data_IF_028719136557
#
_entry.id   IF_028719136557
#
_cell.length_a   1.000
_cell.length_b   1.000
_cell.length_c   1.000
_cell.angle_alpha   90.00
_cell.angle_beta   90.00
_cell.angle_gamma   90.00
#
_symmetry.space_group_name_H-M   'P 1'
#
loop_
_entity.id
_entity.type
_entity.pdbx_description
1 polymer ?
#
# COMPACT_ATOMS: atom_id res chain seq x y z
N UNK A 1 5.21 -50.55 -62.47
CA UNK A 1 5.50 -52.10 -62.29
C UNK A 1 5.00 -53.16 -60.92
N UNK A 2 4.04 -54.01 -61.46
CA UNK A 2 3.63 -55.02 -61.33
C UNK A 2 3.36 -55.66 -60.13
N UNK A 3 1.94 -56.16 -60.16
CA UNK A 3 1.08 -56.82 -60.65
C UNK A 3 1.03 -58.32 -59.43
N UNK A 4 -0.29 -58.60 -59.51
CA UNK A 4 -1.26 -59.64 -59.19
C UNK A 4 -1.09 -60.61 -57.66
N UNK A 5 -2.02 -61.76 -57.49
CA UNK A 5 -3.22 -62.12 -58.64
C UNK A 5 -3.84 -62.76 -57.14
N UNK A 6 -5.22 -62.73 -56.76
CA UNK A 6 -6.28 -63.66 -57.25
C UNK A 6 -6.34 -65.02 -56.25
N UNK A 7 -7.30 -65.46 -56.23
CA UNK A 7 -8.17 -66.63 -55.83
C UNK A 7 -9.06 -66.69 -54.93
N UNK A 8 -10.29 -66.86 -55.14
CA UNK A 8 -11.19 -67.92 -55.54
C UNK A 8 -11.10 -69.31 -54.49
N UNK A 9 -12.61 -69.23 -53.63
CA UNK A 9 -13.75 -70.18 -53.56
C UNK A 9 -14.65 -70.38 -52.51
N UNK A 10 -15.70 -70.08 -53.11
CA UNK A 10 -16.86 -70.30 -52.22
C UNK A 10 -17.36 -71.69 -52.59
N UNK A 11 -18.06 -72.26 -52.18
CA UNK A 11 -19.45 -72.28 -51.87
C UNK A 11 -19.85 -73.80 -50.65
N UNK A 12 -20.80 -72.94 -50.30
CA UNK A 12 -21.77 -74.49 -49.74
C UNK A 12 -22.21 -74.83 -48.09
N UNK A 13 -22.88 -74.02 -47.17
CA UNK A 13 -23.95 -75.16 -46.41
C UNK A 13 -24.89 -74.20 -46.37
N UNK A 14 -26.04 -74.81 -47.07
CA UNK A 14 -27.78 -74.66 -46.84
C UNK A 14 -28.50 -75.54 -46.42
N UNK A 15 -29.03 -75.03 -45.77
CA UNK A 15 -30.20 -76.10 -44.96
C UNK A 15 -29.82 -76.68 -43.15
N UNK A 16 -30.76 -76.30 -42.42
CA UNK A 16 -31.43 -76.57 -41.61
C UNK A 16 -31.33 -76.02 -40.39
N UNK A 17 -32.40 -75.18 -39.46
CA UNK A 17 -33.69 -75.68 -39.44
C UNK A 17 -34.28 -74.38 -39.04
N UNK A 18 -35.25 -74.46 -39.51
CA UNK A 18 -36.95 -73.26 -39.51
C UNK A 18 -37.41 -74.87 -38.29
N UNK A 19 -37.54 -74.37 -37.40
CA UNK A 19 -38.33 -74.49 -36.13
C UNK A 19 -38.17 -74.26 -34.97
N UNK A 20 -38.45 -72.69 -34.24
CA UNK A 20 -39.02 -72.71 -33.15
C UNK A 20 -39.30 -71.02 -32.84
N UNK A 21 -39.87 -70.59 -33.71
CA UNK A 21 -41.39 -69.46 -33.49
C UNK A 21 -42.29 -69.68 -32.99
N UNK A 22 -42.36 -69.45 -31.12
CA UNK A 22 -43.50 -69.58 -30.38
C UNK A 22 -42.73 -69.34 -28.98
N UNK A 23 -43.58 -68.59 -28.48
CA UNK A 23 -42.88 -68.21 -27.30
C UNK A 23 -42.89 -66.08 -27.07
N UNK A 24 -44.04 -65.71 -27.61
CA UNK A 24 -44.33 -64.57 -27.20
C UNK A 24 -45.12 -65.24 -25.71
N UNK A 25 -44.71 -64.66 -24.87
CA UNK A 25 -44.90 -64.15 -23.27
C UNK A 25 -44.63 -62.49 -22.76
N UNK A 26 -45.87 -61.98 -23.23
CA UNK A 26 -45.46 -60.95 -23.46
C UNK A 26 -45.74 -60.58 -21.47
N UNK A 27 -44.64 -59.96 -20.98
CA UNK A 27 -44.41 -59.68 -19.65
C UNK A 27 -44.26 -58.45 -19.50
N UNK A 28 -45.49 -57.35 -19.61
CA UNK A 28 -45.39 -56.64 -19.41
C UNK A 28 -44.46 -55.43 -18.65
N UNK A 29 -43.64 -54.89 -19.39
CA UNK A 29 -42.40 -53.66 -18.68
C UNK A 29 -43.01 -53.46 -17.76
N UNK A 30 -42.53 -54.15 -16.17
CA UNK A 30 -42.83 -53.02 -14.97
C UNK A 30 -41.40 -51.90 -15.46
N UNK A 31 -42.52 -50.82 -15.52
CA UNK A 31 -41.55 -49.55 -15.62
C UNK A 31 -40.65 -49.86 -13.91
N UNK A 32 -39.54 -49.88 -13.92
CA UNK A 32 -38.99 -49.53 -12.62
C UNK A 32 -39.19 -48.63 -12.36
N UNK A 33 -39.91 -48.44 -10.93
CA UNK A 33 -40.33 -46.99 -9.90
C UNK A 33 -38.65 -47.28 -10.17
N UNK A 34 -37.54 -45.65 -10.69
CA UNK A 34 -36.87 -45.08 -10.63
C UNK A 34 -36.93 -44.81 -9.43
N UNK A 35 -36.75 -45.60 -8.22
CA UNK A 35 -37.43 -44.25 -6.79
C UNK A 35 -36.08 -42.74 -6.82
N UNK A 36 -37.24 -42.02 -6.71
CA UNK A 36 -37.06 -40.16 -6.51
C UNK A 36 -35.95 -40.07 -6.04
N UNK A 37 -34.78 -39.30 -6.98
CA UNK A 37 -33.44 -39.23 -6.85
C UNK A 37 -33.14 -38.53 -5.33
N UNK A 38 -32.42 -39.13 -4.41
CA UNK A 38 -31.94 -38.65 -3.42
C UNK A 38 -31.01 -37.44 -3.27
N UNK A 39 -31.00 -36.40 -3.18
CA UNK A 39 -30.58 -35.16 -2.88
C UNK A 39 -29.73 -34.93 -1.46
N UNK A 40 -28.91 -34.39 -1.90
CA UNK A 40 -28.48 -33.51 -0.33
C UNK A 40 -29.01 -31.75 -0.12
N UNK A 41 -29.16 -31.51 0.45
CA UNK A 41 -29.48 -29.88 0.06
C UNK A 41 -29.06 -29.05 1.73
N UNK A 42 -28.98 -28.11 0.85
CA UNK A 42 -28.06 -26.84 2.33
C UNK A 42 -29.21 -25.64 2.38
N UNK A 43 -29.63 -25.71 3.46
CA UNK A 43 -30.49 -24.86 3.47
C UNK A 43 -29.85 -23.10 3.76
N UNK A 44 -30.15 -22.20 2.79
CA UNK A 44 -29.63 -20.54 3.10
C UNK A 44 -30.44 -20.04 4.21
N UNK A 45 -29.34 -19.68 4.73
CA UNK A 45 -29.65 -18.93 5.91
C UNK A 45 -28.56 -17.47 5.78
N UNK A 46 -29.35 -16.21 6.21
CA UNK A 46 -28.37 -15.01 6.04
C UNK A 46 -27.93 -14.62 7.53
N UNK A 47 -26.39 -14.69 7.83
CA UNK A 47 -25.90 -14.47 8.76
C UNK A 47 -24.77 -13.49 8.52
N UNK A 48 -24.49 -12.72 9.34
CA UNK A 48 -23.64 -11.45 9.91
C UNK A 48 -22.08 -12.42 9.12
N UNK A 49 -21.94 -11.48 8.35
CA UNK A 49 -20.46 -12.14 7.58
C UNK A 49 -19.58 -10.68 7.90
N UNK A 50 -18.02 -10.64 8.28
CA UNK A 50 -17.24 -9.77 8.09
C UNK A 50 -16.55 -9.63 6.75
N UNK A 51 -16.34 -8.82 5.49
CA UNK A 51 -15.49 -8.65 4.40
C UNK A 51 -14.26 -8.12 4.48
N UNK A 52 -13.44 -8.99 4.75
CA UNK A 52 -11.91 -8.69 4.53
C UNK A 52 -11.25 -9.13 3.23
N UNK A 53 -10.96 -7.71 2.96
CA UNK A 53 -9.73 -7.81 1.23
C UNK A 53 -8.42 -7.88 1.87
N UNK A 54 -7.96 -8.80 1.21
CA UNK A 54 -6.03 -8.83 1.06
C UNK A 54 -5.84 -8.17 0.16
N UNK A 55 -5.15 -6.64 0.29
CA UNK A 55 -4.23 -6.24 -0.92
C UNK A 55 -2.89 -6.60 -0.75
N UNK A 56 -2.16 -6.72 -2.48
CA UNK A 56 -0.73 -6.48 -1.89
C UNK A 56 -0.45 -5.83 -1.66
N UNK A 57 0.67 -5.73 -1.30
CA UNK A 57 1.76 -4.24 -0.84
C UNK A 57 3.12 -4.13 -0.60
N UNK A 58 3.60 -2.87 -0.31
CA UNK A 58 4.87 -2.70 0.28
C UNK A 58 5.10 -1.70 1.04
N UNK A 59 6.47 -2.04 2.04
CA UNK A 59 6.73 -1.09 3.08
C UNK A 59 7.53 0.12 2.66
N UNK A 60 7.21 1.26 2.95
CA UNK A 60 7.89 2.72 2.95
C UNK A 60 8.72 3.04 3.93
N UNK A 61 9.73 3.71 4.21
CA UNK A 61 10.10 4.77 5.21
C UNK A 61 9.01 5.94 5.29
N UNK A 62 8.86 6.18 6.89
CA UNK A 62 7.77 6.81 6.93
C UNK A 62 8.49 8.49 6.55
N UNK A 63 9.99 8.80 6.82
CA UNK A 63 9.98 10.13 5.92
C UNK A 63 11.72 9.36 5.49
N UNK A 64 12.43 9.94 4.66
CA UNK A 64 13.73 9.55 4.01
C UNK A 64 14.24 10.94 3.93
N UNK A 65 15.54 11.16 4.42
CA UNK A 65 16.36 12.53 4.10
C UNK A 65 17.46 12.21 3.79
N UNK A 66 18.06 12.67 2.20
CA UNK A 66 19.58 12.32 1.95
C UNK A 66 20.05 13.32 2.90
N UNK A 67 21.11 13.34 3.03
CA UNK A 67 22.29 13.65 3.81
C UNK A 67 23.71 14.05 2.73
N UNK A 68 23.06 15.64 1.81
CA UNK A 68 24.23 16.21 1.25
C UNK A 68 24.63 16.85 1.71
N UNK A 69 26.32 16.98 0.92
CA UNK A 69 27.02 18.15 1.83
C UNK A 69 26.81 19.83 0.98
N UNK A 70 26.58 21.00 1.97
CA UNK A 70 26.38 22.17 1.42
C UNK A 70 27.25 23.00 1.42
N UNK A 71 28.46 22.55 1.52
CA UNK A 71 30.02 23.16 1.40
C UNK A 71 30.65 22.39 0.63
N UNK A 72 31.77 22.41 0.37
CA UNK A 72 32.85 22.27 -0.71
C UNK A 72 34.26 21.85 0.24
N UNK A 73 35.04 20.47 0.19
CA UNK A 73 35.86 20.60 1.10
C UNK A 73 36.11 19.09 1.01
N UNK A 74 37.05 18.41 2.01
CA UNK A 74 37.59 17.29 2.12
C UNK A 74 36.85 16.52 3.56
N UNK A 75 36.26 15.53 3.35
CA UNK A 75 35.55 14.99 4.58
C UNK A 75 36.55 14.49 5.15
N UNK A 76 36.70 14.77 6.98
CA UNK A 76 37.69 14.80 7.19
C UNK A 76 37.51 13.58 8.61
N UNK A 77 36.17 13.40 9.18
CA UNK A 77 35.64 12.58 9.74
C UNK A 77 34.70 11.94 9.72
N UNK A 78 34.20 10.80 10.10
CA UNK A 78 32.62 9.85 9.75
C UNK A 78 32.43 9.99 11.32
N UNK A 79 31.92 10.60 11.85
CA UNK A 79 31.01 10.70 13.37
C UNK A 79 30.09 9.70 13.45
N UNK A 80 29.04 8.74 12.75
CA UNK A 80 28.47 7.35 12.91
C UNK A 80 28.96 6.12 12.41
N UNK A 81 28.56 5.14 12.92
CA UNK A 81 28.49 3.96 12.37
C UNK A 81 27.13 3.41 11.36
N UNK A 82 27.20 3.11 10.29
CA UNK A 82 26.55 2.94 9.28
C UNK A 82 25.36 1.55 9.85
N UNK A 83 24.15 1.75 9.37
CA UNK A 83 23.25 1.06 10.01
C UNK A 83 22.98 1.41 11.64
N UNK A 84 23.09 2.26 12.02
CA UNK A 84 22.90 2.61 13.81
C UNK A 84 21.88 3.58 13.80
N UNK A 85 21.29 3.65 14.47
CA UNK A 85 20.05 4.88 15.06
C UNK A 85 21.05 6.13 14.94
N UNK A 86 20.54 7.09 14.45
CA UNK A 86 20.79 8.64 14.46
C UNK A 86 19.64 9.66 15.03
N UNK A 87 20.39 10.62 15.98
CA UNK A 87 19.17 11.67 16.14
C UNK A 87 19.08 13.24 15.45
N UNK A 88 17.94 13.62 15.23
CA UNK A 88 18.14 15.13 14.24
C UNK A 88 18.97 16.10 14.99
N UNK A 89 20.11 16.62 14.04
CA UNK A 89 21.15 17.19 14.64
C UNK A 89 22.34 16.90 14.90
N UNK A 90 22.35 15.55 14.80
CA UNK A 90 23.21 14.78 15.46
C UNK A 90 24.50 15.06 14.15
N UNK A 91 26.00 15.17 14.56
CA UNK A 91 27.41 15.56 13.78
C UNK A 91 27.31 14.15 13.04
N UNK A 92 27.00 14.14 11.78
CA UNK A 92 26.96 13.02 10.80
C UNK A 92 28.91 12.54 10.20
N UNK A 93 29.42 13.68 9.61
CA UNK A 93 30.56 13.97 8.87
C UNK A 93 30.78 15.35 9.70
N UNK A 94 32.52 15.59 9.43
CA UNK A 94 32.82 16.75 9.46
C UNK A 94 33.81 17.03 8.20
N UNK A 95 33.67 18.03 7.42
CA UNK A 95 34.37 18.80 6.44
C UNK A 95 35.30 19.87 6.71
N UNK A 96 36.73 19.48 6.39
CA UNK A 96 37.82 20.70 6.91
C UNK A 96 37.08 21.82 6.91
N UNK A 97 37.22 22.60 8.36
CA UNK A 97 36.55 23.59 8.65
C UNK A 97 37.59 24.55 8.48
N UNK A 98 39.12 24.47 7.87
CA UNK A 98 40.28 25.79 8.63
C UNK A 98 40.20 26.94 7.43
N UNK A 99 39.51 26.53 6.08
CA UNK A 99 39.26 27.80 5.06
C UNK A 99 38.53 28.41 5.65
N UNK A 100 36.98 27.88 6.06
CA UNK A 100 35.79 28.35 6.30
C UNK A 100 35.70 29.43 7.98
N UNK A 101 36.98 28.76 8.58
CA UNK A 101 37.08 29.13 9.96
C UNK A 101 38.14 30.43 10.09
N UNK A 102 39.36 30.60 8.68
CA UNK A 102 39.70 31.70 8.42
C UNK A 102 39.03 32.77 7.64
N UNK A 103 37.68 32.59 7.07
CA UNK A 103 36.99 33.49 6.81
C UNK A 103 36.05 33.87 7.51
N UNK A 104 35.53 32.81 8.10
CA UNK A 104 35.00 34.11 9.75
C UNK A 104 35.42 35.06 10.37
N UNK A 105 36.54 34.50 10.67
CA UNK A 105 37.51 35.28 11.66
C UNK A 105 37.83 36.77 10.93
N UNK A 106 38.42 36.84 9.39
CA UNK A 106 38.39 37.90 8.35
C UNK A 106 37.41 38.84 8.51
N UNK A 107 35.84 38.21 8.24
CA UNK A 107 35.29 38.59 8.37
C UNK A 107 34.59 39.75 10.21
N UNK A 108 35.12 38.73 10.56
CA UNK A 108 34.85 39.79 12.01
C UNK A 108 35.57 40.54 12.35
N UNK A 109 37.07 41.03 11.45
CA UNK A 109 37.90 41.83 11.19
C UNK A 109 37.42 42.95 11.12
N UNK A 110 36.67 42.90 9.45
CA UNK A 110 36.45 43.92 8.89
C UNK A 110 35.22 44.49 9.19
N UNK A 111 34.35 43.69 10.32
CA UNK A 111 33.05 44.24 10.83
C UNK A 111 33.89 45.24 12.29
N UNK A 112 34.93 44.83 12.85
CA UNK A 112 35.38 45.36 14.00
C UNK A 112 35.56 46.27 13.51
N UNK A 113 36.83 47.01 12.48
CA UNK A 113 37.08 48.10 11.23
C UNK A 113 35.97 48.93 11.46
N UNK A 114 34.70 48.51 10.91
CA UNK A 114 33.49 48.48 10.13
C UNK A 114 32.95 49.73 11.65
N UNK A 115 32.68 49.34 12.43
CA UNK A 115 32.33 49.18 13.90
C UNK A 115 32.98 50.89 14.44
N UNK A 116 34.24 50.70 14.21
CA UNK A 116 35.30 51.51 14.96
C UNK A 116 35.27 52.77 13.80
N UNK A 117 34.60 52.76 12.46
CA UNK A 117 34.51 53.72 11.51
C UNK A 117 33.35 54.38 12.03
N UNK A 118 31.96 54.26 12.00
CA UNK A 118 30.77 54.18 12.63
C UNK A 118 30.88 55.06 13.97
N UNK A 119 31.83 54.52 15.00
CA UNK A 119 31.90 55.06 16.59
C UNK A 119 32.81 56.23 16.14
N UNK A 120 33.70 56.77 15.16
CA UNK A 120 34.40 57.93 14.84
C UNK A 120 33.64 59.23 14.28
N UNK A 121 32.81 58.35 13.48
CA UNK A 121 31.41 59.27 12.44
C UNK A 121 30.82 59.76 13.39
N UNK A 122 30.07 58.90 14.48
CA UNK A 122 29.58 59.40 15.46
C UNK A 122 29.75 60.62 16.73
N UNK A 123 31.25 60.13 16.49
CA UNK A 123 31.74 61.27 18.07
C UNK A 123 31.72 62.48 17.24
N UNK A 124 31.77 62.64 15.97
CA UNK A 124 32.32 63.62 14.74
C UNK A 124 30.89 64.56 14.81
N UNK A 125 29.22 63.98 14.77
CA UNK A 125 28.48 64.50 14.62
C UNK A 125 27.86 64.81 16.31
N UNK A 126 28.28 64.53 17.02
CA UNK A 126 28.01 64.34 18.98
C UNK A 126 29.11 65.78 19.26
N UNK A 127 29.92 66.28 18.65
CA UNK A 127 31.02 67.29 18.37
C UNK A 127 30.38 68.43 17.80
N UNK A 128 29.67 68.49 16.47
CA UNK A 128 29.65 69.42 15.62
C UNK A 128 27.81 69.81 16.22
N UNK A 129 27.33 68.99 16.72
CA UNK A 129 25.48 69.19 17.59
C UNK A 129 25.99 70.90 18.68
N UNK A 130 26.58 71.19 19.34
CA UNK A 130 27.00 72.16 20.08
C UNK A 130 27.71 73.45 19.24
N UNK A 131 28.34 72.77 18.26
CA UNK A 131 29.48 73.97 17.17
C UNK A 131 28.26 74.70 16.17
N UNK A 132 27.47 73.99 15.93
CA UNK A 132 26.67 74.23 14.86
C UNK A 132 25.34 75.48 15.20
N UNK A 133 24.82 75.41 16.80
CA UNK A 133 24.07 75.61 17.22
C UNK A 133 24.64 77.10 17.39
N UNK A 134 26.42 77.53 17.45
CA UNK A 134 26.60 78.59 17.87
C UNK A 134 27.51 79.27 16.70
N UNK A 135 27.17 78.90 15.08
CA UNK A 135 27.76 78.55 13.82
C UNK A 135 29.17 79.14 13.81
N UNK A 136 29.58 78.21 14.73
CA UNK A 136 31.33 78.38 14.59
C UNK A 136 31.64 77.17 13.24
N UNK A 137 30.43 76.46 13.13
CA UNK A 137 30.82 75.49 11.89
C UNK A 137 29.29 75.68 10.85
N UNK A 138 29.56 75.74 9.69
CA UNK A 138 28.77 75.55 8.91
C UNK A 138 27.21 74.66 8.90
N UNK A 139 25.98 74.61 8.47
CA UNK A 139 25.20 73.90 8.38
C UNK A 139 25.48 73.01 7.26
N UNK A 140 26.17 72.55 5.73
CA UNK A 140 26.38 72.02 5.11
C UNK A 140 27.64 70.86 6.42
N UNK A 141 28.92 71.43 6.37
CA UNK A 141 29.25 70.53 7.12
C UNK A 141 28.81 69.85 8.41
N UNK A 142 27.70 70.15 8.82
CA UNK A 142 26.96 69.48 10.17
C UNK A 142 26.31 68.42 9.70
N UNK A 143 25.34 68.69 8.17
CA UNK A 143 24.59 67.92 6.83
C UNK A 143 25.69 66.40 7.01
N UNK A 144 26.57 66.96 6.29
CA UNK A 144 27.85 66.13 5.92
C UNK A 144 28.52 65.28 6.87
N UNK A 145 27.87 65.46 8.17
CA UNK A 145 28.73 64.59 9.10
C UNK A 145 27.73 63.51 9.66
N UNK A 146 26.11 64.16 9.55
CA UNK A 146 25.22 63.21 9.52
C UNK A 146 25.30 61.84 8.58
N UNK A 147 25.75 62.35 7.35
CA UNK A 147 25.52 61.73 6.42
C UNK A 147 26.62 60.81 6.22
N UNK A 148 27.89 60.86 6.34
CA UNK A 148 28.76 60.01 6.98
C UNK A 148 28.72 58.98 7.90
N UNK A 149 27.89 59.46 9.19
CA UNK A 149 27.78 58.29 9.63
C UNK A 149 26.82 57.93 9.97
N UNK A 150 25.65 57.89 9.24
CA UNK A 150 24.84 57.00 8.23
C UNK A 150 25.02 56.39 7.24
N UNK A 151 26.38 56.77 6.37
CA UNK A 151 26.85 55.69 5.64
C UNK A 151 27.57 54.46 6.56
N UNK A 152 28.30 55.30 7.56
CA UNK A 152 29.23 54.40 8.24
C UNK A 152 28.31 53.32 8.96
N UNK A 153 27.07 53.74 9.21
CA UNK A 153 26.12 52.71 10.18
C UNK A 153 25.61 51.87 8.92
N UNK A 154 25.35 51.80 7.60
CA UNK A 154 25.36 51.37 6.78
C UNK A 154 25.84 49.74 6.07
N UNK A 155 27.66 50.48 6.24
CA UNK A 155 28.79 49.58 6.55
C UNK A 155 29.02 48.51 7.64
N UNK A 156 28.25 49.03 8.85
CA UNK A 156 28.63 47.86 9.82
C UNK A 156 27.01 46.72 9.71
N UNK A 157 25.94 47.43 9.05
CA UNK A 157 25.03 46.51 8.65
C UNK A 157 25.69 45.26 7.93
N UNK A 158 26.33 46.22 6.86
CA UNK A 158 26.81 45.20 5.80
C UNK A 158 28.08 44.00 5.77
N UNK A 159 28.74 44.59 6.87
CA UNK A 159 30.07 43.87 7.59
C UNK A 159 28.92 42.41 8.22
N UNK A 160 28.29 43.09 9.21
CA UNK A 160 27.42 42.15 10.14
C UNK A 160 26.87 41.24 8.82
N UNK A 161 26.16 41.21 8.09
CA UNK A 161 25.67 39.71 7.10
C UNK A 161 26.58 39.31 6.62
N UNK A 162 28.18 39.70 6.00
CA UNK A 162 29.28 39.08 6.27
C UNK A 162 29.37 38.17 7.09
N UNK A 163 29.44 38.79 8.30
CA UNK A 163 29.98 37.36 8.88
C UNK A 163 28.86 36.32 9.61
N UNK A 164 28.11 36.93 9.20
CA UNK A 164 26.62 35.67 9.21
C UNK A 164 26.82 35.29 8.01
N UNK A 165 26.66 35.12 6.95
CA UNK A 165 27.44 34.30 6.01
C UNK A 165 28.19 33.57 5.93
N UNK A 166 29.36 34.27 6.86
CA UNK A 166 30.79 33.27 6.71
C UNK A 166 30.42 32.29 7.74
N UNK A 167 29.63 32.90 8.91
CA UNK A 167 29.18 31.95 10.11
C UNK A 167 28.64 30.70 9.71
N UNK A 168 27.51 30.75 8.94
CA UNK A 168 26.85 29.80 8.07
C UNK A 168 27.39 28.43 7.28
N UNK A 169 28.27 29.50 6.72
CA UNK A 169 29.06 28.08 5.90
C UNK A 169 30.14 27.83 6.15
N UNK A 170 30.61 28.48 7.85
CA UNK A 170 31.50 27.60 8.77
C UNK A 170 30.72 26.57 9.19
N UNK A 171 29.29 26.82 9.87
CA UNK A 171 28.30 25.37 10.60
C UNK A 171 28.13 24.27 9.33
N UNK A 172 27.74 24.73 8.16
CA UNK A 172 27.89 23.87 7.06
C UNK A 172 28.61 22.85 7.01
N UNK A 173 30.29 22.70 7.54
CA UNK A 173 30.85 21.97 7.74
C UNK A 173 30.52 20.59 8.54
N UNK A 174 29.93 21.33 9.11
CA UNK A 174 29.28 20.22 10.32
C UNK A 174 28.17 19.47 9.69
N UNK A 175 28.01 18.24 9.18
CA UNK A 175 27.12 18.14 8.36
C UNK A 175 26.00 17.17 9.45
N UNK A 176 24.93 17.32 9.52
CA UNK A 176 24.15 16.88 10.70
C UNK A 176 22.89 16.14 9.82
N UNK A 177 22.06 15.13 10.69
CA UNK A 177 21.51 14.21 10.27
C UNK A 177 20.06 15.36 10.41
N UNK A 178 19.17 15.73 9.51
CA UNK A 178 18.44 15.83 9.26
C UNK A 178 16.91 15.92 9.91
N UNK A 179 17.20 14.42 9.76
CA UNK A 179 15.53 13.42 10.77
C UNK A 179 16.47 13.02 11.60
N UNK A 180 15.70 12.21 12.56
CA UNK A 180 16.00 11.31 13.36
C UNK A 180 15.64 9.70 12.79
N UNK A 181 16.36 8.24 12.76
CA UNK A 181 15.95 7.74 12.20
C UNK A 181 17.18 6.72 12.02
N UNK A 182 16.96 5.63 11.21
CA UNK A 182 18.33 4.47 10.95
C UNK A 182 19.30 5.55 9.32
N UNK A 183 20.49 5.58 9.79
CA UNK A 183 21.43 5.73 8.59
C UNK A 183 21.90 4.41 7.45
N UNK A 184 21.89 4.69 6.51
CA UNK A 184 22.04 3.83 5.85
C UNK A 184 23.84 3.66 5.83
N UNK A 185 24.25 2.79 4.41
CA UNK A 185 25.44 2.81 4.32
C UNK A 185 26.29 4.37 3.96
N UNK A 186 27.75 4.68 4.49
CA UNK A 186 28.36 6.06 3.68
C UNK A 186 28.82 5.75 2.36
N UNK A 187 28.09 6.33 1.15
CA UNK A 187 28.68 6.32 -0.03
C UNK A 187 30.42 7.13 -0.30
N UNK A 188 30.94 7.78 1.09
CA UNK A 188 32.17 8.65 1.04
C UNK A 188 33.21 8.06 1.52
N UNK A 189 34.11 8.08 1.45
CA UNK A 189 35.08 7.68 2.81
C UNK A 189 35.89 8.97 3.39
N UNK A 190 36.37 9.00 4.38
CA UNK A 190 37.44 9.74 5.00
C UNK A 190 38.68 9.88 3.72
N UNK A 191 38.74 11.86 3.75
CA UNK A 191 39.86 12.36 2.90
C UNK A 191 39.18 12.03 1.29
N UNK A 192 37.99 11.30 1.24
CA UNK A 192 37.01 12.11 0.19
C UNK A 192 36.82 14.01 -0.23
N UNK A 193 37.04 14.41 -1.45
CA UNK A 193 36.55 15.15 -1.69
C UNK A 193 35.37 15.04 -2.04
N UNK A 194 34.49 15.97 -1.39
CA UNK A 194 32.81 16.56 -1.87
C UNK A 194 32.37 18.18 -2.00
N UNK A 195 31.56 18.43 -2.54
CA UNK A 195 30.94 19.47 -3.67
C UNK A 195 29.42 20.07 -3.34
N UNK A 196 29.64 21.19 -2.93
CA UNK A 196 28.30 21.87 -2.93
C UNK A 196 27.02 21.82 -3.80
N UNK A 197 26.27 21.05 -3.40
CA UNK A 197 25.53 20.42 -4.87
C UNK A 197 25.35 19.11 -5.02
N UNK A 198 26.42 18.72 -5.03
CA UNK A 198 26.66 17.08 -5.87
C UNK A 198 25.39 16.14 -6.07
N UNK A 199 25.05 15.69 -7.11
CA UNK A 199 24.05 14.76 -6.97
C UNK A 199 23.77 13.84 -6.36
N UNK A 200 25.22 13.12 -5.88
CA UNK A 200 25.28 11.82 -4.81
C UNK A 200 25.47 11.91 -3.57
N UNK A 201 24.63 11.56 -2.72
CA UNK A 201 23.96 11.79 -1.43
C UNK A 201 25.44 11.09 -0.31
N UNK A 202 25.95 11.48 1.01
CA UNK A 202 26.67 11.20 1.90
C UNK A 202 26.42 10.18 2.47
N UNK A 203 24.99 10.04 2.77
CA UNK A 203 24.28 8.94 3.45
C UNK A 203 22.52 9.38 3.45
N UNK A 204 21.63 8.27 3.35
CA UNK A 204 20.49 8.00 3.62
C UNK A 204 20.41 7.70 5.20
N UNK A 205 19.00 9.02 5.55
CA UNK A 205 18.61 8.86 7.21
C UNK A 205 17.04 8.48 6.88
N UNK A 206 16.86 7.12 7.21
CA UNK A 206 15.45 6.67 7.42
C UNK A 206 14.78 6.41 8.39
N UNK A 207 13.27 7.13 8.58
CA UNK A 207 12.71 7.13 9.48
C UNK A 207 11.86 6.07 9.78
N UNK A 208 11.93 4.97 10.66
CA UNK A 208 11.02 3.30 10.36
C UNK A 208 10.09 3.22 11.32
N UNK A 209 10.18 4.25 12.49
CA UNK A 209 8.96 4.54 13.18
C UNK A 209 7.85 5.33 13.41
N UNK A 210 6.59 5.74 12.80
CA UNK A 210 6.20 4.80 12.75
C UNK A 210 6.66 4.31 10.58
N UNK A 211 5.79 3.22 10.19
CA UNK A 211 6.45 2.99 8.84
C UNK A 211 4.89 2.78 7.93
N UNK A 212 5.13 3.52 6.52
CA UNK A 212 4.32 3.07 5.94
C UNK A 212 3.95 1.82 4.97
N UNK A 213 3.21 1.66 4.68
CA UNK A 213 2.54 0.47 3.56
C UNK A 213 1.65 0.80 3.02
N UNK A 214 2.19 0.94 1.11
CA UNK A 214 1.92 1.00 0.29
C UNK A 214 0.65 -0.30 -0.32
N UNK A 215 -0.88 -0.21 -0.29
CA UNK A 215 -1.12 -1.24 -0.32
C UNK A 215 -1.64 -0.63 -2.37
N UNK A 216 -1.78 -1.64 -3.57
CA UNK A 216 -2.73 -1.51 -4.69
C UNK A 216 -3.86 -1.85 -4.67
N UNK A 217 -4.61 -1.23 -5.07
CA UNK A 217 -6.30 -1.89 -5.28
C UNK A 217 -6.81 -1.56 -6.67
N UNK A 218 -8.11 -2.34 -7.41
CA UNK A 218 -8.32 -1.89 -8.77
C UNK A 218 -9.04 -0.57 -8.36
N UNK A 219 -9.59 0.22 -9.42
CA UNK A 219 -10.06 1.23 -9.47
C UNK A 219 -11.70 0.87 -9.52
N UNK A 220 -12.09 -0.64 -10.43
CA UNK A 220 -13.38 -0.88 -10.08
C UNK A 220 -13.80 -1.63 -8.83
N UNK A 221 -12.53 -2.17 -7.67
CA UNK A 221 -13.14 -2.75 -6.93
C UNK A 221 -13.00 -1.86 -5.68
N UNK A 222 -12.28 -0.80 -5.61
CA UNK A 222 -12.87 0.36 -4.81
C UNK A 222 -13.91 1.18 -5.28
N UNK A 223 -14.58 1.28 -6.46
CA UNK A 223 -15.66 1.80 -6.88
C UNK A 223 -16.45 1.00 -6.59
N UNK A 224 -16.91 -0.64 -6.63
CA UNK A 224 -17.72 -1.05 -6.27
C UNK A 224 -17.81 -1.08 -4.28
N UNK A 225 -16.63 -1.01 -3.71
CA UNK A 225 -16.72 -0.87 -2.29
C UNK A 225 -17.61 0.24 -2.04
N UNK A 226 -17.12 1.31 -2.44
CA UNK A 226 -17.67 3.05 -2.40
C UNK A 226 -19.18 2.82 -2.63
N UNK A 227 -20.03 2.13 -3.70
CA UNK A 227 -20.95 1.55 -4.12
C UNK A 227 -21.85 0.99 -2.94
N UNK A 228 -21.02 0.05 -2.40
CA UNK A 228 -21.86 -0.51 -1.29
C UNK A 228 -22.14 -0.23 0.32
N UNK A 229 -21.33 0.64 0.36
CA UNK A 229 -21.27 1.29 1.43
C UNK A 229 -22.58 2.50 1.66
N UNK A 230 -22.73 3.33 -0.15
CA UNK A 230 -23.13 4.36 -0.06
C UNK A 230 -24.93 3.60 0.00
N UNK A 231 -24.74 2.62 -0.60
CA UNK A 231 -26.43 1.52 -0.68
C UNK A 231 -26.86 0.82 0.96
N UNK A 232 -25.91 0.89 1.90
CA UNK A 232 -25.96 0.52 3.13
C UNK A 232 -25.75 -0.95 3.37
N UNK A 233 -25.48 -1.82 2.23
CA UNK A 233 -25.02 -3.13 2.53
C UNK A 233 -23.81 -3.77 3.24
N UNK A 234 -22.63 -2.53 3.34
CA UNK A 234 -21.62 -2.43 4.21
C UNK A 234 -22.21 -1.50 5.58
N UNK A 235 -22.04 -2.39 6.83
CA UNK A 235 -22.00 -1.21 7.77
C UNK A 235 -20.61 -1.06 8.40
N UNK A 236 -20.03 0.10 8.61
CA UNK A 236 -18.69 0.41 8.64
C UNK A 236 -18.70 1.12 10.61
N UNK A 237 -18.77 0.07 11.37
CA UNK A 237 -18.60 0.12 13.35
C UNK A 237 -17.90 1.36 13.32
N UNK A 238 -16.66 1.71 12.64
CA UNK A 238 -15.56 2.71 13.09
C UNK A 238 -15.49 3.56 11.80
N UNK A 239 -15.14 4.68 11.91
CA UNK A 239 -14.46 5.63 11.37
C UNK A 239 -13.29 5.09 10.31
N UNK A 240 -12.55 4.55 11.53
CA UNK A 240 -10.93 4.49 11.21
C UNK A 240 -10.87 2.72 11.14
N UNK A 241 -10.18 2.57 9.49
CA UNK A 241 -9.76 1.68 9.24
C UNK A 241 -9.14 0.81 9.72
N UNK A 242 -8.82 0.17 10.87
CA UNK A 242 -7.85 -0.88 10.95
C UNK A 242 -7.48 -1.85 9.81
N UNK A 243 -5.98 -1.71 9.56
CA UNK A 243 -5.29 -2.51 8.63
C UNK A 243 -4.79 -3.90 9.58
N UNK A 244 -4.66 -4.54 9.27
CA UNK A 244 -4.15 -6.30 9.74
C UNK A 244 -2.98 -6.39 8.48
N UNK A 245 -1.73 -6.55 9.31
CA UNK A 245 -0.54 -6.87 8.06
C UNK A 245 -0.16 -8.16 8.15
N UNK A 246 0.49 -9.09 6.99
CA UNK A 246 0.74 -10.32 6.81
C UNK A 246 1.76 -10.16 6.14
N UNK A 247 2.80 -10.65 6.82
CA UNK A 247 4.43 -10.57 6.19
C UNK A 247 4.68 -11.74 5.75
N UNK A 248 5.07 -11.37 4.14
CA UNK A 248 5.78 -12.90 3.49
C UNK A 248 5.83 -13.74 4.00
N UNK A 249 6.28 -14.03 5.05
CA UNK A 249 6.46 -15.54 5.98
C UNK A 249 5.45 -16.23 6.17
N UNK A 250 3.77 -15.49 6.21
CA UNK A 250 2.74 -15.99 6.64
C UNK A 250 2.38 -15.40 8.14
N UNK A 251 3.16 -15.06 8.61
CA UNK A 251 2.75 -14.39 10.28
C UNK A 251 2.27 -13.17 9.90
N UNK A 252 0.83 -13.07 10.73
CA UNK A 252 0.32 -11.86 11.18
C UNK A 252 1.10 -10.75 11.98
N UNK A 253 1.68 -9.54 11.50
CA UNK A 253 2.23 -8.23 12.11
C UNK A 253 0.91 -7.94 13.23
N UNK A 254 1.92 -7.75 15.09
CA UNK A 254 1.21 -8.17 15.73
C UNK A 254 0.18 -6.77 15.94
N UNK A 255 0.60 -5.29 15.85
CA UNK A 255 0.25 -4.00 15.70
C UNK A 255 -0.34 -3.75 14.74
N UNK A 256 -1.41 -3.27 14.99
CA UNK A 256 -2.74 -2.69 13.65
C UNK A 256 -2.04 -1.36 12.80
N UNK A 257 -2.36 -1.21 11.60
CA UNK A 257 -2.15 -0.19 11.17
C UNK A 257 -3.60 0.63 10.74
N UNK A 258 -3.20 2.11 10.39
CA UNK A 258 -4.58 3.28 10.48
C UNK A 258 -4.64 3.12 8.57
N UNK A 259 -5.29 3.25 8.05
CA UNK A 259 -5.64 3.49 6.85
C UNK A 259 -5.81 4.79 6.86
N UNK A 260 -4.95 5.84 5.53
CA UNK A 260 -4.86 6.68 5.72
C UNK A 260 -4.92 6.58 4.23
N UNK A 261 -6.72 7.48 3.77
CA UNK A 261 -6.33 8.03 2.50
C UNK A 261 -5.59 8.75 1.52
N UNK A 262 -4.56 8.46 0.35
CA UNK A 262 -3.46 9.12 0.41
C UNK A 262 -3.53 9.27 -1.17
N UNK A 263 -3.95 8.64 -2.38
CA UNK A 263 -4.01 8.81 -3.27
C UNK A 263 -5.63 9.15 -4.04
N UNK A 264 -5.40 9.89 -4.66
CA UNK A 264 -6.85 10.19 -5.57
C UNK A 264 -6.44 9.99 -7.12
N UNK A 265 -5.32 9.88 -7.45
CA UNK A 265 -5.00 9.36 -8.69
C UNK A 265 -4.99 8.19 -9.15
N UNK A 266 -5.72 7.61 -10.16
CA UNK A 266 -5.78 6.14 -10.38
C UNK A 266 -4.46 6.46 -11.74
N UNK A 267 -3.33 5.23 -11.55
CA UNK A 267 -2.45 4.94 -12.43
C UNK A 267 -2.64 4.54 -13.53
N UNK A 268 -2.33 5.18 -14.81
CA UNK A 268 -2.91 5.22 -16.22
C UNK A 268 -2.84 3.98 -16.86
N UNK A 269 -1.84 3.15 -16.64
CA UNK A 269 -0.96 2.06 -16.91
C UNK A 269 -1.53 0.46 -16.52
N UNK A 270 -2.25 0.96 -14.79
CA UNK A 270 -2.61 -0.21 -14.24
C UNK A 270 -3.52 -0.13 -13.86
N UNK A 271 -4.64 1.11 -13.86
CA UNK A 271 -5.71 1.32 -13.72
C UNK A 271 -5.99 1.07 -12.26
N UNK A 272 -5.02 1.16 -11.43
CA UNK A 272 -4.82 0.69 -10.02
C UNK A 272 -4.89 1.96 -9.39
N UNK A 273 -5.34 2.43 -7.73
CA UNK A 273 -4.97 2.92 -6.79
C UNK A 273 -4.25 2.72 -6.03
N UNK A 274 -3.47 3.74 -5.24
CA UNK A 274 -2.98 3.08 -4.43
C UNK A 274 -3.45 3.93 -2.91
N UNK A 275 -3.42 2.81 -1.92
CA UNK A 275 -3.48 3.60 -0.53
C UNK A 275 -2.43 3.01 0.28
N UNK A 276 -2.32 3.74 1.33
CA UNK A 276 -1.54 4.19 2.30
C UNK A 276 -1.97 4.01 3.69
N UNK A 277 -1.08 2.80 4.26
CA UNK A 277 -1.53 2.60 5.79
C UNK A 277 -0.08 3.05 6.10
N UNK A 278 -0.32 3.42 7.87
CA UNK A 278 0.68 3.88 8.68
C UNK A 278 0.63 2.41 9.70
N UNK A 279 1.60 2.21 9.86
CA UNK A 279 1.91 1.02 11.12
C UNK A 279 2.61 1.62 12.22
N UNK A 280 2.80 1.31 13.06
CA UNK A 280 3.90 1.45 14.46
C UNK A 280 5.17 0.24 14.15
N UNK A 281 6.12 0.68 14.20
CA UNK A 281 7.10 -0.09 13.99
C UNK A 281 8.55 0.35 15.03
N UNK A 282 7.90 -0.03 16.41
CA UNK A 282 8.90 0.41 17.28
C UNK A 282 9.79 -0.29 17.54
N UNK A 283 10.04 -1.87 17.17
CA UNK A 283 11.13 -2.81 16.96
C UNK A 283 11.72 -2.97 15.45
N UNK A 284 11.44 -2.10 15.05
CA UNK A 284 12.01 -1.89 13.28
C UNK A 284 11.94 -3.41 12.59
N UNK A 285 11.29 -4.25 12.87
CA UNK A 285 11.24 -5.65 12.29
C UNK A 285 10.61 -5.41 10.66
N UNK A 286 9.45 -4.18 10.56
CA UNK A 286 9.50 -3.82 9.22
C UNK A 286 10.47 -3.26 8.27
N UNK A 287 10.94 -3.43 7.25
CA UNK A 287 11.88 -2.72 6.48
C UNK A 287 11.44 -1.84 5.19
N UNK A 288 11.84 -0.91 4.90
CA UNK A 288 11.20 -0.33 3.73
C UNK A 288 11.37 -1.91 2.59
N UNK A 289 10.67 -1.73 1.61
CA UNK A 289 10.83 -2.18 0.63
C UNK A 289 10.18 -3.98 0.79
N UNK A 290 9.58 -4.29 1.96
CA UNK A 290 9.68 -5.74 1.97
C UNK A 290 7.78 -5.69 1.67
N UNK A 291 7.99 -6.66 1.23
CA UNK A 291 6.67 -7.19 0.34
C UNK A 291 5.61 -7.82 1.68
N UNK A 292 4.58 -7.24 1.47
CA UNK A 292 3.65 -7.26 2.96
C UNK A 292 2.16 -7.79 2.05
N UNK A 293 1.08 -8.27 2.73
CA UNK A 293 -0.24 -8.31 2.49
C UNK A 293 -1.43 -7.40 3.61
N UNK A 294 -1.60 -6.56 3.01
CA UNK A 294 -3.11 -5.47 4.19
C UNK A 294 -3.87 -6.95 3.93
N UNK A 295 -4.32 -7.03 4.99
CA UNK A 295 -5.78 -7.05 5.39
C UNK A 295 -6.92 -6.03 5.96
N UNK A 296 -7.63 -5.88 4.90
CA UNK A 296 -8.02 -4.36 5.50
C UNK A 296 -9.74 -4.71 5.69
N UNK A 297 -10.59 -4.39 6.76
CA UNK A 297 -11.83 -4.79 7.37
C UNK A 297 -12.40 -3.72 6.38
N UNK A 298 -13.44 -4.09 5.22
CA UNK A 298 -14.39 -3.70 4.62
C UNK A 298 -15.54 -3.32 5.22
N UNK A 299 -16.38 -4.00 6.40
CA UNK A 299 -17.48 -4.19 7.19
C UNK A 299 -17.99 -5.35 7.53
N UNK A 300 -19.37 -5.72 7.81
CA UNK A 300 -19.88 -6.31 8.31
C UNK A 300 -21.14 -6.16 6.72
N UNK A 301 -21.40 -7.01 6.21
CA UNK A 301 -22.70 -7.54 5.75
C UNK A 301 -23.12 -8.21 6.51
N UNK A 302 -24.64 -7.54 7.06
CA UNK A 302 -25.62 -8.19 7.96
C UNK A 302 -26.48 -9.50 7.58
N UNK A 303 -27.07 -9.47 6.54
CA UNK A 303 -27.54 -10.84 5.48
C UNK A 303 -27.00 -11.21 4.26
N UNK A 304 -25.64 -11.80 4.76
CA UNK A 304 -24.62 -12.57 3.87
C UNK A 304 -25.07 -13.89 3.54
N UNK A 305 -25.60 -14.36 2.28
CA UNK A 305 -25.62 -15.16 2.28
C UNK A 305 -24.39 -16.08 1.99
N UNK A 306 -24.11 -17.22 2.15
CA UNK A 306 -23.24 -18.38 2.07
C UNK A 306 -23.16 -19.63 1.69
N UNK A 307 -23.12 -20.55 0.55
CA UNK A 307 -23.41 -21.58 -0.08
C UNK A 307 -21.77 -22.48 -0.05
N UNK A 308 -21.95 -23.81 -0.06
CA UNK A 308 -20.74 -24.48 -0.03
C UNK A 308 -20.73 -24.56 -1.44
N UNK A 309 -18.99 -24.28 -1.73
CA UNK A 309 -19.07 -23.86 -3.38
C UNK A 309 -19.27 -25.64 -4.63
N UNK A 310 -19.75 -26.43 -3.62
CA UNK A 310 -20.16 -27.51 -4.61
C UNK A 310 -21.44 -27.61 -5.04
N UNK A 311 -22.15 -26.82 -4.37
CA UNK A 311 -23.59 -26.45 -4.47
C UNK A 311 -23.59 -25.18 -5.56
N UNK A 312 -22.87 -24.89 -5.86
CA UNK A 312 -22.92 -23.52 -7.37
C UNK A 312 -22.05 -24.02 -8.40
N UNK A 313 -22.87 -24.34 -9.98
CA UNK A 313 -22.15 -24.73 -10.91
C UNK A 313 -22.11 -23.70 -11.76
N UNK A 314 -21.29 -23.89 -12.54
CA UNK A 314 -20.43 -22.60 -13.81
C UNK A 314 -20.93 -22.48 -14.95
N UNK A 315 -21.72 -21.83 -15.77
CA UNK A 315 -22.24 -22.09 -17.05
C UNK A 315 -20.50 -22.23 -18.05
N UNK A 316 -20.28 -22.30 -19.18
CA UNK A 316 -18.93 -22.28 -20.21
C UNK A 316 -18.82 -20.74 -20.57
N UNK A 317 -20.31 -20.07 -20.44
CA UNK A 317 -20.37 -18.33 -20.62
C UNK A 317 -19.54 -17.56 -19.17
N UNK A 318 -19.19 -18.12 -17.71
CA UNK A 318 -19.50 -17.94 -16.65
C UNK A 318 -20.36 -17.54 -15.81
N UNK A 319 -21.60 -17.70 -16.26
CA UNK A 319 -22.88 -17.30 -15.00
C UNK A 319 -22.57 -18.28 -14.14
N UNK A 320 -23.23 -18.29 -12.98
CA UNK A 320 -23.32 -19.03 -11.83
C UNK A 320 -24.68 -19.80 -11.47
N UNK A 321 -25.12 -20.94 -11.58
CA UNK A 321 -26.34 -21.02 -11.64
C UNK A 321 -26.55 -22.43 -10.32
N UNK A 322 -27.25 -22.53 -9.11
CA UNK A 322 -27.40 -23.07 -7.94
C UNK A 322 -28.87 -24.17 -8.96
N UNK A 323 -29.02 -25.97 -8.40
CA UNK A 323 -29.77 -26.39 -8.35
C UNK A 323 -30.67 -25.94 -6.69
N UNK A 324 -32.04 -25.90 -6.74
CA UNK A 324 -32.81 -25.32 -5.87
C UNK A 324 -33.82 -26.86 -5.75
N UNK A 325 -34.43 -27.02 -4.73
CA UNK A 325 -36.00 -27.70 -4.23
C UNK A 325 -36.53 -26.85 -3.88
N UNK A 326 -37.89 -26.74 -4.75
CA UNK A 326 -38.82 -26.11 -4.40
C UNK A 326 -40.32 -26.74 -3.58
N UNK A 327 -41.00 -26.10 -3.22
CA UNK A 327 -42.22 -26.57 -2.24
C UNK A 327 -43.03 -27.71 -2.53
N UNK A 328 -43.29 -28.12 -4.17
CA UNK A 328 -43.23 -29.40 -4.52
C UNK A 328 -42.65 -30.01 -4.91
N UNK A 329 -41.17 -29.98 -4.06
CA UNK A 329 -40.22 -30.89 -4.20
C UNK A 329 -39.33 -31.58 -5.95
N UNK A 330 -39.43 -30.33 -6.50
CA UNK A 330 -38.75 -30.15 -7.81
C UNK A 330 -38.19 -29.58 -7.94
N UNK A 331 -37.25 -30.34 -8.65
CA UNK A 331 -35.62 -28.98 -8.98
C UNK A 331 -35.71 -27.93 -10.16
N UNK A 332 -35.39 -26.58 -9.29
CA UNK A 332 -35.71 -26.01 -10.56
C UNK A 332 -34.22 -24.85 -10.32
N UNK A 333 -33.83 -25.17 -11.61
CA UNK A 333 -32.08 -24.02 -11.83
C UNK A 333 -32.41 -22.84 -11.93
N UNK A 334 -31.74 -22.23 -10.37
CA UNK A 334 -31.98 -20.52 -10.33
C UNK A 334 -30.39 -19.99 -11.00
N UNK A 335 -30.53 -19.11 -11.61
CA UNK A 335 -29.29 -18.16 -11.76
C UNK A 335 -28.77 -17.21 -10.69
N UNK A 336 -27.93 -17.04 -10.05
CA UNK A 336 -26.89 -16.76 -8.59
C UNK A 336 -25.81 -15.74 -9.23
N UNK A 337 -25.61 -14.49 -8.58
CA UNK A 337 -24.64 -14.03 -8.68
C UNK A 337 -23.62 -14.89 -7.27
N UNK A 338 -22.72 -15.36 -7.81
CA UNK A 338 -21.44 -15.73 -7.07
C UNK A 338 -20.45 -14.74 -6.77
N UNK A 339 -20.22 -13.53 -5.70
CA UNK A 339 -19.68 -12.26 -5.66
C UNK A 339 -18.45 -12.78 -5.11
N UNK A 340 -18.09 -13.65 -4.23
CA UNK A 340 -16.19 -13.88 -4.00
C UNK A 340 -16.76 -15.20 -3.13
N UNK A 341 -15.74 -15.43 -3.19
CA UNK A 341 -14.68 -17.37 -2.54
C UNK A 341 -14.81 -17.18 -1.34
N UNK A 342 -15.76 -17.40 0.11
CA UNK A 342 -14.89 -17.19 1.12
C UNK A 342 -14.61 -18.89 2.00
N UNK A 343 -13.65 -18.89 1.84
CA UNK A 343 -13.23 -20.45 2.52
C UNK A 343 -13.73 -21.54 1.22
N UNK A 344 -14.30 -22.22 1.87
CA UNK A 344 -14.81 -23.41 1.16
C UNK A 344 -16.51 -22.79 0.28
N UNK A 345 -16.83 -21.53 0.71
CA UNK A 345 -18.01 -21.23 0.31
C UNK A 345 -18.29 -20.30 -0.74
N UNK A 346 -19.35 -19.53 -1.06
CA UNK A 346 -19.71 -18.46 -1.97
C UNK A 346 -20.15 -17.66 -1.93
N UNK A 347 -20.11 -16.34 -1.43
CA UNK A 347 -21.15 -15.36 -1.37
C UNK A 347 -21.91 -15.32 -2.27
N UNK A 348 -22.98 -15.25 -1.98
CA UNK A 348 -23.83 -15.18 -2.98
C UNK A 348 -24.87 -13.59 -2.98
N UNK A 349 -24.70 -12.86 -3.86
CA UNK A 349 -25.48 -11.51 -3.68
C UNK A 349 -26.53 -11.30 -4.40
N UNK A 350 -27.24 -11.78 -5.53
CA UNK A 350 -28.58 -11.98 -5.82
C UNK A 350 -29.08 -13.69 -6.32
N UNK A 351 -30.07 -13.61 -6.40
CA UNK A 351 -30.91 -15.11 -6.57
C UNK A 351 -31.11 -15.73 -5.90
N UNK A 352 -30.82 -15.64 -4.53
CA UNK A 352 -31.30 -16.93 -3.58
C UNK A 352 -31.85 -15.77 -2.28
N UNK A 353 -32.83 -16.45 -1.64
CA UNK A 353 -33.60 -15.67 -0.52
C UNK A 353 -33.50 -16.62 0.97
N UNK A 354 -33.18 -16.39 2.25
CA UNK A 354 -33.41 -17.12 3.17
C UNK A 354 -34.58 -18.12 3.20
N UNK A 355 -34.22 -19.40 3.80
CA UNK A 355 -34.78 -20.74 3.55
C UNK A 355 -35.18 -21.71 2.33
N UNK A 356 -34.33 -21.21 0.92
CA UNK A 356 -34.28 -21.72 0.03
C UNK A 356 -33.32 -22.96 0.24
N UNK A 357 -33.79 -23.91 -0.52
CA UNK A 357 -32.90 -25.69 0.02
C UNK A 357 -32.23 -25.89 -1.33
N UNK A 358 -30.91 -25.47 -1.15
CA UNK A 358 -29.80 -25.37 -2.90
C UNK A 358 -29.62 -26.91 -2.55
N UNK A 359 -29.17 -27.69 -3.55
CA UNK A 359 -28.62 -29.25 -3.78
C UNK A 359 -27.11 -28.79 -3.61
N UNK A 360 -26.68 -29.55 -2.24
CA UNK A 360 -25.27 -29.80 -2.19
C UNK A 360 -24.39 -31.02 -2.95
N UNK A 361 -25.09 -32.31 -2.93
CA UNK A 361 -24.89 -33.39 -3.24
C UNK A 361 -25.76 -33.79 -4.06
N UNK A 362 -25.39 -34.78 -5.04
CA UNK A 362 -26.73 -35.88 -5.59
C UNK A 362 -27.11 -34.92 -6.93
N UNK A 363 -26.16 -33.72 -7.35
CA UNK A 363 -26.44 -32.75 -8.56
C UNK A 363 -26.03 -33.59 -9.97
N UNK A 364 -25.62 -34.43 -10.43
CA UNK A 364 -25.45 -35.39 -11.28
C UNK A 364 -27.06 -36.54 -11.79
N UNK A 365 -27.82 -36.42 -10.36
CA UNK A 365 -29.04 -37.24 -10.44
C UNK A 365 -30.32 -36.56 -10.36
N UNK A 366 -29.86 -34.98 -10.35
CA UNK A 366 -31.16 -33.60 -10.07
C UNK A 366 -31.11 -33.01 -11.40
N UNK A 367 -32.26 -33.47 -12.85
CA UNK A 367 -32.71 -32.58 -13.63
C UNK A 367 -33.52 -31.76 -13.27
N UNK A 368 -33.45 -29.94 -13.73
CA UNK A 368 -34.51 -29.40 -14.04
C UNK A 368 -36.09 -30.30 -14.12
N UNK A 369 -36.62 -30.05 -13.64
CA UNK A 369 -37.88 -30.51 -13.52
C UNK A 369 -38.52 -31.80 -12.81
N UNK A 370 -37.46 -32.47 -12.58
CA UNK A 370 -37.72 -33.59 -11.69
C UNK A 370 -37.92 -33.70 -10.23
N UNK A 371 -38.85 -34.78 -9.55
CA UNK A 371 -39.34 -35.07 -8.29
C UNK A 371 -37.80 -35.33 -7.49
N UNK A 372 -37.63 -35.02 -6.37
CA UNK A 372 -36.14 -35.83 -5.53
C UNK A 372 -36.65 -35.55 -3.96
N UNK A 373 -36.00 -36.81 -3.43
CA UNK A 373 -36.08 -36.83 -2.12
C UNK A 373 -34.48 -35.76 -1.76
N UNK A 374 -35.31 -34.89 -1.17
CA UNK A 374 -34.41 -34.04 -0.06
C UNK A 374 -33.87 -34.15 1.20
N UNK A 375 -32.90 -34.55 1.41
CA UNK A 375 -32.05 -34.86 2.83
C UNK A 375 -31.35 -33.67 3.31
N UNK A 376 -31.58 -33.21 4.22
CA UNK A 376 -30.74 -32.12 4.89
C UNK A 376 -29.79 -32.06 5.74
N UNK A 377 -28.28 -31.46 4.62
CA UNK A 377 -27.20 -31.22 5.51
C UNK A 377 -26.74 -30.90 6.69
N UNK A 378 -27.11 -31.59 7.37
CA UNK A 378 -26.72 -31.92 9.01
C UNK A 378 -25.19 -31.26 9.14
N UNK A 379 -24.25 -30.19 9.13
CA UNK A 379 -23.30 -29.99 9.16
C UNK A 379 -22.53 -31.01 10.80
N UNK A 380 -21.87 -32.01 10.15
CA UNK A 380 -21.09 -32.69 11.36
C UNK A 380 -20.30 -31.25 11.71
N UNK A 381 -20.85 -31.46 13.03
CA UNK A 381 -20.02 -30.72 14.27
C UNK A 381 -18.09 -30.95 14.10
N UNK A 382 -17.17 -30.40 13.22
CA UNK A 382 -16.32 -30.80 13.31
C UNK A 382 -15.23 -29.88 14.41
N UNK A 383 -16.18 -30.72 15.71
CA UNK A 383 -14.80 -29.95 16.89
C UNK A 383 -13.53 -30.39 16.70
N UNK A 384 -13.13 -29.33 16.87
CA UNK A 384 -11.26 -29.33 17.49
C UNK A 384 -10.78 -30.65 17.05
N UNK A 385 -9.41 -30.94 16.43
CA UNK A 385 -8.22 -30.81 16.68
C UNK A 385 -6.86 -29.83 16.30
#
# INVERSE_FOLDING_TARGET
>A
MTKHARFFLLPSFILISAALIAGCNDKGEEKAHVGEPQVTVHIVKTAPLEVKTELPGRTNAYRIAEVRPQVSGIVLNRNFTEGSDVQAGQSLYQIVPATYQANYDSAKGELAKSEAAAAIAHLTVKRYVPLVGTKYISQQEYDQAIADARQADAAVIAAKATVESARINLAYTKVTAPISGRIGKSTVTEGALVTNGQTTELATVQQLDPIYVDVTQSSNDFMRLKQSVEQGNLHKENATSNVELVMENGQTYPLKGTLQFSDVTVDESTGSITLRAVFPNPQHTLLPGMFVRARIDEGVQPDAILIPQQGVSRTPRGDATVLIVNDKSQVEARPVVASQAIGDKWLISEGLKSGDQVIVSGLQKARPGEQVKATTDTPADTASK
#
